data_IF_718387137950
#
_entry.id   IF_718387137950
#
_cell.length_a   1.000
_cell.length_b   1.000
_cell.length_c   1.000
_cell.angle_alpha   90.00
_cell.angle_beta   90.00
_cell.angle_gamma   90.00
#
_symmetry.space_group_name_H-M   'P 1'
#
loop_
_entity.id
_entity.type
_entity.pdbx_description
1 polymer ?
#
# COMPACT_ATOMS: atom_id res chain seq x y z
N UNK A 1 -15.00 -5.09 -28.90
CA UNK A 1 -14.36 -3.86 -29.32
C UNK A 1 -14.92 -2.84 -28.51
N UNK A 2 -14.03 -2.70 -27.13
CA UNK A 2 -14.97 -0.77 -26.83
C UNK A 2 -13.46 -0.31 -26.89
N UNK A 3 -13.49 0.69 -26.89
CA UNK A 3 -12.16 1.27 -26.95
C UNK A 3 -10.81 1.81 -25.64
N UNK A 4 -10.05 1.49 -26.11
CA UNK A 4 -8.74 1.72 -25.29
C UNK A 4 -8.53 3.15 -25.35
N UNK A 5 -9.05 3.87 -24.92
CA UNK A 5 -8.44 5.42 -24.59
C UNK A 5 -7.05 5.25 -24.83
N UNK A 6 -6.28 6.11 -25.41
CA UNK A 6 -5.08 6.63 -25.20
C UNK A 6 -4.98 6.94 -23.85
N UNK A 7 -4.21 6.33 -23.01
CA UNK A 7 -4.12 7.18 -21.55
C UNK A 7 -2.69 7.75 -21.69
N UNK A 8 -3.35 9.16 -22.30
CA UNK A 8 -2.39 10.10 -22.38
C UNK A 8 -2.24 10.47 -21.05
N UNK A 9 -2.05 10.17 -20.19
CA UNK A 9 -1.74 10.61 -18.26
C UNK A 9 -0.33 10.63 -18.27
N UNK A 10 0.61 10.85 -18.13
CA UNK A 10 2.03 10.72 -17.80
C UNK A 10 2.45 10.18 -16.40
N UNK A 11 1.42 9.85 -15.70
CA UNK A 11 1.17 8.97 -14.45
C UNK A 11 -0.26 8.61 -14.06
N UNK A 12 -0.22 7.62 -13.43
CA UNK A 12 -1.44 6.88 -12.88
C UNK A 12 -1.72 6.44 -11.45
N UNK A 13 -2.29 6.08 -10.81
CA UNK A 13 -2.66 6.44 -9.60
C UNK A 13 -2.44 4.92 -9.24
N UNK A 14 -1.00 4.84 -8.50
CA UNK A 14 -1.09 3.36 -7.74
C UNK A 14 -1.60 3.79 -6.44
N UNK A 15 -1.88 2.34 -5.88
CA UNK A 15 -2.30 2.18 -4.51
C UNK A 15 -0.94 1.29 -3.84
N UNK A 16 -0.80 2.16 -2.83
CA UNK A 16 0.39 1.52 -1.82
C UNK A 16 0.05 0.19 -1.16
N UNK A 17 -1.15 0.50 -0.40
CA UNK A 17 -1.85 -1.07 -0.14
C UNK A 17 -3.17 -0.92 -0.91
N UNK A 18 -3.25 -2.36 -1.56
CA UNK A 18 -3.70 -2.17 -3.12
C UNK A 18 -5.10 -3.26 -2.55
N UNK A 19 -6.00 -3.62 -3.10
CA UNK A 19 -7.08 -4.43 -2.75
C UNK A 19 -6.26 -6.06 -2.63
N UNK A 20 -5.47 -6.86 -3.08
CA UNK A 20 -4.88 -7.57 -2.94
C UNK A 20 -4.11 -7.84 -1.74
N UNK A 21 -3.46 -6.93 -1.44
CA UNK A 21 -2.90 -6.81 0.36
C UNK A 21 -3.65 -6.70 0.89
N UNK A 22 -4.46 -5.96 1.01
CA UNK A 22 -6.27 -5.40 2.12
C UNK A 22 -6.65 -7.16 2.44
N UNK A 23 -7.30 -7.89 0.99
CA UNK A 23 -7.50 -9.20 1.27
C UNK A 23 -6.99 -10.39 2.07
N UNK A 24 -5.76 -10.08 2.20
CA UNK A 24 -4.75 -11.15 2.40
C UNK A 24 -4.73 -10.96 4.30
N UNK A 25 -4.39 -10.04 4.43
CA UNK A 25 -4.50 -8.88 5.91
C UNK A 25 -5.53 -9.16 6.96
N UNK A 26 -5.60 -9.57 7.60
CA UNK A 26 -6.57 -9.70 9.03
C UNK A 26 -6.56 -8.57 10.05
N UNK A 27 -5.54 -8.07 10.05
CA UNK A 27 -5.55 -6.92 10.77
C UNK A 27 -6.19 -5.64 10.32
N UNK A 28 -5.68 -5.49 9.02
CA UNK A 28 -6.33 -4.18 7.51
C UNK A 28 -7.80 -4.78 7.33
N UNK A 29 -8.79 -6.09 7.78
CA UNK A 29 -9.98 -5.92 7.65
C UNK A 29 -10.69 -5.35 8.83
N UNK A 30 -9.84 -5.86 9.94
CA UNK A 30 -10.61 -5.51 11.40
C UNK A 30 -10.40 -3.89 11.36
N UNK A 31 -9.14 -3.47 11.30
CA UNK A 31 -9.31 -1.95 11.07
C UNK A 31 -10.36 -1.34 10.45
N UNK A 32 -10.58 -1.55 8.91
CA UNK A 32 -11.20 -1.23 8.09
C UNK A 32 -12.64 -1.45 8.70
N UNK A 33 -13.04 -2.89 9.57
CA UNK A 33 -14.57 -2.84 9.93
C UNK A 33 -14.78 -2.04 11.06
N UNK A 34 -13.41 -1.71 12.03
CA UNK A 34 -13.91 -0.27 13.03
C UNK A 34 -14.40 1.00 12.48
N UNK A 35 -14.04 0.92 11.29
CA UNK A 35 -13.88 2.48 10.24
C UNK A 35 -12.45 3.30 10.59
N UNK A 36 -11.12 2.73 11.34
CA UNK A 36 -10.08 2.95 11.64
C UNK A 36 -9.56 3.37 9.60
N UNK A 37 -9.63 2.28 8.68
CA UNK A 37 -8.88 2.00 7.90
C UNK A 37 -9.41 2.12 6.67
N UNK A 38 -9.64 3.05 5.77
CA UNK A 38 -9.92 2.86 4.78
C UNK A 38 -9.05 3.03 3.31
N UNK A 39 -9.10 2.15 2.48
CA UNK A 39 -8.76 1.97 1.33
C UNK A 39 -8.41 2.55 0.45
N UNK A 40 -9.32 3.38 0.03
CA UNK A 40 -9.27 4.23 -1.11
C UNK A 40 -8.82 5.99 -0.41
N UNK A 41 -8.12 5.88 0.81
CA UNK A 41 -7.67 6.59 1.54
C UNK A 41 -6.72 7.85 0.65
N UNK A 42 -6.41 9.44 0.18
CA UNK A 42 -6.05 9.92 -0.22
C UNK A 42 -4.13 9.48 0.19
N UNK A 43 -4.11 9.30 1.40
CA UNK A 43 -2.96 9.32 2.15
C UNK A 43 -2.05 7.80 1.27
N UNK A 44 -3.04 6.80 1.11
CA UNK A 44 -2.77 5.31 0.46
C UNK A 44 -2.43 5.79 -1.14
N UNK A 45 -2.89 6.59 -1.46
CA UNK A 45 -2.93 7.38 -2.96
C UNK A 45 -1.21 7.64 -3.77
N UNK A 46 -0.72 7.54 -4.81
CA UNK A 46 0.49 7.73 -5.44
C UNK A 46 0.01 7.64 -6.77
N UNK A 47 0.57 8.77 -7.39
CA UNK A 47 1.21 8.68 -8.59
C UNK A 47 2.53 8.80 -9.08
N UNK A 48 2.49 7.67 -10.12
CA UNK A 48 3.62 7.34 -10.51
C UNK A 48 3.77 7.31 -12.06
N UNK A 49 4.54 7.47 -12.53
CA UNK A 49 5.25 7.28 -13.78
C UNK A 49 4.57 6.45 -14.87
N UNK A 50 3.75 6.25 -15.29
CA UNK A 50 3.66 5.13 -16.73
C UNK A 50 4.75 5.06 -17.63
N UNK A 51 5.54 5.40 -18.03
CA UNK A 51 6.86 5.41 -19.05
C UNK A 51 8.21 4.93 -17.97
N UNK A 52 9.08 4.13 -18.09
CA UNK A 52 10.03 3.77 -17.49
C UNK A 52 11.10 5.16 -17.98
N UNK A 53 11.32 5.59 -18.73
CA UNK A 53 12.16 6.53 -18.85
C UNK A 53 11.98 7.72 -18.07
N UNK A 54 10.71 8.10 -18.03
CA UNK A 54 10.64 9.22 -17.10
C UNK A 54 10.38 9.10 -15.58
N UNK A 55 10.25 7.78 -15.30
CA UNK A 55 10.00 7.70 -13.91
C UNK A 55 11.84 7.25 -13.60
N UNK A 56 13.20 7.03 -14.43
CA UNK A 56 14.32 6.72 -14.32
C UNK A 56 14.83 8.32 -13.70
N UNK A 57 14.01 9.42 -15.06
CA UNK A 57 14.78 10.45 -14.87
C UNK A 57 14.55 11.36 -13.49
N UNK A 58 13.41 11.02 -12.85
CA UNK A 58 12.54 10.97 -11.87
C UNK A 58 13.04 10.82 -10.17
N UNK A 59 14.15 9.44 -10.92
CA UNK A 59 14.61 9.00 -9.93
C UNK A 59 13.40 8.48 -8.41
N UNK A 60 12.29 8.11 -9.14
CA UNK A 60 11.28 7.16 -8.08
C UNK A 60 10.85 5.65 -9.19
N UNK A 61 9.97 5.16 -8.57
CA UNK A 61 9.24 3.78 -8.72
C UNK A 61 8.63 4.05 -10.01
N UNK A 62 8.65 3.19 -11.24
CA UNK A 62 7.42 3.12 -12.28
C UNK A 62 6.09 2.73 -11.63
N UNK A 63 4.88 3.41 -12.38
CA UNK A 63 3.72 2.57 -11.90
C UNK A 63 3.55 1.26 -12.61
N UNK A 64 2.78 0.08 -11.73
CA UNK A 64 2.52 -0.93 -12.16
C UNK A 64 1.08 -1.21 -12.23
N UNK A 65 0.36 -1.45 -12.97
CA UNK A 65 -1.07 -2.27 -13.31
C UNK A 65 -0.96 -3.79 -12.66
N UNK A 66 -0.02 -4.30 -12.20
CA UNK A 66 0.48 -5.32 -11.85
C UNK A 66 1.46 -5.35 -10.86
N UNK A 67 1.79 -4.81 -9.63
CA UNK A 67 2.86 -4.88 -8.43
C UNK A 67 3.42 -6.43 -8.45
N UNK A 68 4.76 -6.21 -8.39
CA UNK A 68 5.73 -7.54 -8.37
C UNK A 68 5.07 -8.48 -6.97
N UNK A 69 5.28 -9.53 -7.19
CA UNK A 69 4.94 -10.53 -6.04
C UNK A 69 5.49 -10.65 -4.93
N UNK A 70 6.73 -9.99 -5.01
CA UNK A 70 7.61 -9.61 -3.86
C UNK A 70 7.52 -9.20 -3.16
N UNK A 71 6.91 -7.51 -3.78
CA UNK A 71 5.96 -6.64 -3.28
C UNK A 71 4.71 -6.84 -2.28
N UNK A 72 4.31 -7.43 -2.55
CA UNK A 72 2.57 -8.18 -2.45
C UNK A 72 3.20 -8.80 -1.47
N UNK A 73 3.83 -9.51 -1.03
CA UNK A 73 4.26 -10.57 -0.25
C UNK A 73 5.11 -10.29 0.60
N UNK A 74 5.78 -9.28 0.52
CA UNK A 74 6.58 -8.39 1.57
C UNK A 74 5.57 -7.52 2.26
N UNK A 75 4.59 -6.66 2.05
CA UNK A 75 3.46 -6.09 2.38
C UNK A 75 2.68 -7.17 3.45
N UNK A 76 2.33 -8.10 2.81
CA UNK A 76 1.53 -8.92 3.41
C UNK A 76 2.44 -9.50 4.33
N UNK A 77 3.50 -9.86 4.50
CA UNK A 77 4.54 -10.12 6.09
C UNK A 77 4.55 -9.33 6.81
N UNK A 78 4.58 -7.92 6.29
CA UNK A 78 5.03 -7.02 7.15
C UNK A 78 3.81 -6.61 7.60
N UNK A 79 2.65 -6.80 7.37
CA UNK A 79 0.95 -6.73 8.46
C UNK A 79 0.93 -8.15 9.19
N UNK A 80 1.28 -9.15 8.73
CA UNK A 80 1.32 -10.21 9.53
C UNK A 80 2.25 -10.21 10.96
N UNK A 81 3.37 -9.47 11.17
CA UNK A 81 4.22 -8.93 11.90
C UNK A 81 3.32 -7.81 12.87
N UNK A 82 3.17 -6.83 12.35
CA UNK A 82 2.23 -6.15 13.10
C UNK A 82 1.04 -7.03 13.74
N UNK A 83 -0.10 -7.49 13.06
CA UNK A 83 -1.15 -8.37 13.29
C UNK A 83 -0.52 -9.49 14.70
N UNK A 84 0.45 -9.73 14.79
CA UNK A 84 1.46 -10.72 15.50
C UNK A 84 1.67 -9.75 16.92
N UNK A 85 2.10 -8.86 16.78
CA UNK A 85 2.26 -8.21 17.86
C UNK A 85 1.29 -7.72 18.95
N UNK A 86 1.68 -7.59 20.22
CA UNK A 86 0.37 -7.75 21.45
C UNK A 86 -0.09 -6.42 20.90
N UNK A 87 -0.18 -5.16 20.23
CA UNK A 87 -0.85 -4.29 20.12
C UNK A 87 -1.73 -4.65 18.98
N UNK A 88 -1.51 -5.71 17.80
CA UNK A 88 -2.02 -6.25 16.70
C UNK A 88 -3.27 -7.29 17.61
N UNK A 89 -2.87 -8.17 18.02
CA UNK A 89 -3.38 -8.66 18.70
C UNK A 89 -4.42 -8.53 19.89
N UNK A 90 -4.42 -7.22 20.55
CA UNK A 90 -5.20 -6.63 21.23
C UNK A 90 -6.61 -5.64 19.98
N UNK A 91 -5.63 -5.14 19.14
CA UNK A 91 -6.99 -4.86 17.89
C UNK A 91 -7.73 -5.86 17.77
N UNK A 92 -7.09 -6.90 17.48
CA UNK A 92 -7.67 -8.25 17.32
C UNK A 92 -9.24 -8.44 17.80
N UNK A 93 -8.85 -8.28 19.35
CA UNK A 93 -9.49 -8.71 20.78
C UNK A 93 -10.87 -7.30 20.45
N UNK A 94 -10.66 -6.23 19.52
CA UNK A 94 -11.20 -4.90 20.27
C UNK A 94 -10.72 -3.77 21.02
N UNK A 95 -10.32 -4.19 21.83
CA UNK A 95 -9.07 -3.03 22.53
C UNK A 95 -8.93 -2.02 21.99
N UNK A 96 -9.14 -0.93 22.08
CA UNK A 96 -9.14 0.28 21.52
C UNK A 96 -7.89 1.17 21.72
N UNK A 97 -7.48 0.79 22.74
CA UNK A 97 -5.82 1.39 22.81
C UNK A 97 -5.01 0.56 21.77
N UNK A 98 -5.19 -0.57 22.21
CA UNK A 98 -4.29 -1.67 21.40
C UNK A 98 -4.37 -0.90 19.28
N UNK A 99 -5.92 -1.27 19.53
CA UNK A 99 -6.35 -0.27 17.96
C UNK A 99 -5.62 0.64 17.00
N UNK A 100 -5.71 1.75 18.62
CA UNK A 100 -5.23 3.18 17.65
C UNK A 100 -3.54 3.17 17.81
N UNK A 101 -2.57 2.07 18.10
CA UNK A 101 -1.19 1.73 18.03
C UNK A 101 -0.80 0.82 16.89
N UNK A 102 -1.76 -0.19 16.94
CA UNK A 102 -2.34 -0.94 15.54
C UNK A 102 -2.04 -0.29 14.32
N UNK A 103 -2.90 0.22 14.13
CA UNK A 103 -3.15 1.23 13.24
C UNK A 103 -1.93 2.01 13.21
N UNK A 104 -1.29 3.32 14.11
CA UNK A 104 0.10 3.62 13.93
C UNK A 104 0.88 2.79 13.34
N UNK A 105 1.03 1.77 14.02
CA UNK A 105 2.19 0.87 13.20
C UNK A 105 1.79 0.25 11.84
N UNK A 106 0.56 0.44 11.00
CA UNK A 106 -0.24 0.39 9.50
C UNK A 106 0.24 1.39 8.66
N UNK A 107 -0.32 2.53 9.73
CA UNK A 107 0.24 3.90 8.70
C UNK A 107 1.81 4.19 8.78
N UNK A 108 2.46 3.89 10.26
CA UNK A 108 4.45 4.03 9.40
C UNK A 108 4.30 2.87 8.60
N UNK A 109 4.11 2.03 7.95
CA UNK A 109 4.44 1.25 7.16
C UNK A 109 4.26 1.72 6.18
N UNK A 110 2.93 2.11 5.73
CA UNK A 110 2.41 2.33 4.36
C UNK A 110 3.13 4.08 4.07
N UNK A 111 3.30 5.25 4.80
CA UNK A 111 4.22 5.73 4.33
C UNK A 111 5.52 5.97 4.14
N UNK A 112 6.33 4.46 5.36
CA UNK A 112 7.55 4.17 4.74
C UNK A 112 7.78 3.62 3.75
N UNK A 113 6.63 2.97 3.30
CA UNK A 113 6.71 2.01 1.71
C UNK A 113 6.67 3.47 0.64
N UNK A 114 5.31 5.06 0.85
CA UNK A 114 5.09 5.37 0.16
C UNK A 114 6.63 6.59 0.01
N UNK A 115 7.47 6.46 0.60
CA UNK A 115 8.77 7.39 0.63
C UNK A 115 9.46 6.91 0.03
N UNK A 116 9.72 5.07 0.03
CA UNK A 116 10.97 4.35 -0.67
C UNK A 116 10.05 4.47 -1.98
N UNK A 117 9.20 4.16 -2.50
CA UNK A 117 8.51 4.46 -3.81
C UNK A 117 8.83 5.83 -4.48
N UNK A 118 8.82 6.77 -3.69
CA UNK A 118 9.03 8.21 -4.41
C UNK A 118 10.58 8.39 -4.52
N UNK A 119 11.34 7.92 -3.45
CA UNK A 119 12.98 7.54 -3.70
C UNK A 119 13.44 6.71 -4.91
N UNK A 120 12.48 5.75 -5.30
CA UNK A 120 13.18 4.51 -5.85
C UNK A 120 13.85 3.52 -5.30
N UNK A 121 14.13 3.79 -3.97
CA UNK A 121 14.54 2.81 -3.03
C UNK A 121 13.85 1.74 -3.08
N UNK A 122 12.52 1.26 -3.79
CA UNK A 122 11.31 0.33 -3.89
C UNK A 122 11.34 0.26 -5.47
N UNK A 123 10.58 -0.96 -5.76
CA UNK A 123 10.10 -0.80 -7.39
C UNK A 123 9.22 -1.93 -7.61
N UNK A 124 8.05 -1.61 -8.02
CA UNK A 124 6.62 -2.09 -8.03
C UNK A 124 6.39 -3.29 -9.61
N UNK A 125 8.11 -2.44 -10.41
CA UNK A 125 7.79 -3.57 -12.14
C UNK A 125 9.39 -3.25 -12.45
N UNK A 126 9.51 -4.37 -13.17
CA UNK A 126 10.92 -4.22 -13.71
C UNK A 126 11.32 -3.75 -15.33
#
# INVERSE_FOLDING_TARGET
>A
MAANEDNDGLFDLQLIIDPTIFSQSGLLQQLHAVGEFEINAPENRLYLPLDRELAAKLGCSQYAAKPLESYTMGMVEQLSMIELSPDGQGAMRGDPAATARALEAVLRLRDTVKVALINGDLVLAV
#
